data_IF_504432459176
#
_entry.id   IF_504432459176
#
_cell.length_a   1.000
_cell.length_b   1.000
_cell.length_c   1.000
_cell.angle_alpha   90.00
_cell.angle_beta   90.00
_cell.angle_gamma   90.00
#
_symmetry.space_group_name_H-M   'P 1'
#
loop_
_entity.id
_entity.type
_entity.pdbx_description
1 polymer ?
#
# COMPACT_ATOMS: atom_id res chain seq x y z
N UNK A 1 -9.78 7.67 14.09
CA UNK A 1 -9.14 6.67 13.01
C UNK A 1 -7.42 6.55 13.89
N UNK A 2 -7.27 5.14 13.88
CA UNK A 2 -6.14 4.72 14.42
C UNK A 2 -5.34 5.25 13.34
N UNK A 3 -3.84 5.29 13.74
CA UNK A 3 -2.91 5.46 12.95
C UNK A 3 -2.55 4.49 12.06
N UNK A 4 -2.70 2.95 12.43
CA UNK A 4 -2.81 2.07 11.51
C UNK A 4 -3.99 2.31 10.25
N UNK A 5 -5.16 2.62 10.69
CA UNK A 5 -6.69 3.05 9.48
C UNK A 5 -5.83 4.04 8.86
N UNK A 6 -4.94 4.97 9.23
CA UNK A 6 -4.64 6.23 8.84
C UNK A 6 -3.60 6.04 7.12
N UNK A 7 -2.46 4.89 7.62
CA UNK A 7 -1.69 4.68 6.93
C UNK A 7 -2.56 4.06 5.65
N UNK A 8 -3.32 3.15 6.39
CA UNK A 8 -4.08 2.29 4.77
C UNK A 8 -4.60 2.93 4.33
N UNK A 9 -5.68 4.06 4.83
CA UNK A 9 -6.29 4.70 3.73
C UNK A 9 -5.21 5.58 2.68
N UNK A 10 -3.99 6.38 3.57
CA UNK A 10 -3.11 7.00 2.81
C UNK A 10 -2.75 5.69 1.57
N UNK A 11 -1.75 4.72 1.95
CA UNK A 11 -1.29 4.05 0.83
C UNK A 11 -2.73 3.27 -0.23
N UNK A 12 -3.89 3.58 0.06
CA UNK A 12 -4.74 2.75 -0.70
C UNK A 12 -4.98 4.15 -1.68
N UNK A 13 -5.13 5.73 -1.34
CA UNK A 13 -5.07 6.60 -1.81
C UNK A 13 -4.08 6.85 -3.14
N UNK A 14 -2.71 6.89 -2.25
CA UNK A 14 -1.79 6.67 -3.59
C UNK A 14 -1.78 5.60 -4.69
N UNK A 15 -1.73 4.86 -4.34
CA UNK A 15 -1.89 3.23 -5.30
C UNK A 15 -3.18 3.93 -6.55
N UNK A 16 -4.21 4.23 -5.55
CA UNK A 16 -5.57 4.67 -6.69
C UNK A 16 -4.77 5.84 -7.76
N UNK A 17 -4.29 6.68 -7.02
CA UNK A 17 -3.66 7.90 -8.20
C UNK A 17 -2.44 7.64 -8.71
N UNK A 18 -1.87 6.21 -8.27
CA UNK A 18 -0.27 6.62 -9.38
C UNK A 18 0.74 6.93 -9.09
N UNK A 19 0.49 7.69 -7.60
CA UNK A 19 1.42 8.45 -6.80
C UNK A 19 2.52 7.85 -6.52
N UNK A 20 3.12 6.76 -6.92
CA UNK A 20 4.02 5.88 -6.62
C UNK A 20 5.43 6.12 -6.38
N UNK A 21 5.73 7.60 -6.17
CA UNK A 21 7.19 8.14 -6.21
C UNK A 21 6.90 8.49 -4.52
N UNK A 22 5.99 8.61 -3.99
CA UNK A 22 5.52 8.71 -2.43
C UNK A 22 5.08 7.13 -1.79
N UNK A 23 5.08 6.87 -2.53
CA UNK A 23 4.22 4.96 -2.05
C UNK A 23 5.19 4.60 -1.01
N UNK A 24 6.42 4.62 -1.01
CA UNK A 24 7.90 4.13 -0.35
C UNK A 24 7.90 4.44 0.99
N UNK A 25 7.56 5.43 1.15
CA UNK A 25 7.78 6.23 2.74
C UNK A 25 6.48 5.82 3.13
N UNK A 26 5.38 6.16 2.95
CA UNK A 26 4.12 5.58 3.33
C UNK A 26 3.60 4.62 3.67
N UNK A 27 4.25 3.16 2.97
CA UNK A 27 4.44 1.75 3.11
C UNK A 27 5.29 1.90 4.03
N UNK A 28 6.63 2.07 4.67
CA UNK A 28 7.25 2.04 5.64
C UNK A 28 6.73 2.23 6.94
N UNK A 29 5.86 3.70 6.92
CA UNK A 29 5.43 4.25 8.22
C UNK A 29 3.64 3.41 8.00
N UNK A 30 3.42 2.73 7.04
CA UNK A 30 1.94 2.03 7.65
C UNK A 30 2.94 0.33 8.05
N UNK A 31 4.09 -0.11 7.67
CA UNK A 31 4.81 -1.08 8.48
C UNK A 31 5.07 -0.71 9.98
N UNK A 32 5.50 -0.09 10.42
CA UNK A 32 5.54 1.21 11.36
C UNK A 32 4.44 1.07 12.15
N UNK A 33 3.27 1.69 12.05
CA UNK A 33 2.14 1.73 12.45
C UNK A 33 1.68 0.20 12.15
N UNK A 34 1.86 -0.96 12.44
CA UNK A 34 1.36 -2.27 12.43
C UNK A 34 0.39 -3.10 11.11
N UNK A 35 0.46 -1.81 10.45
CA UNK A 35 0.23 -2.70 8.70
C UNK A 35 0.78 -4.44 8.60
N UNK A 36 0.30 -5.33 8.99
CA UNK A 36 0.88 -6.57 8.23
C UNK A 36 1.39 -6.62 7.17
N UNK A 37 2.43 -7.78 6.92
CA UNK A 37 2.53 -8.09 5.35
C UNK A 37 1.49 -8.93 4.78
N UNK A 38 0.33 -9.02 5.26
CA UNK A 38 -0.86 -9.81 4.89
C UNK A 38 -1.77 -9.37 4.89
N UNK A 39 -1.98 -7.84 5.27
CA UNK A 39 -2.72 -6.87 5.31
C UNK A 39 -2.58 -5.87 4.09
N UNK A 40 -0.77 -5.59 3.59
CA UNK A 40 -0.58 -4.88 2.85
C UNK A 40 -1.13 -5.91 1.54
N UNK A 41 -0.87 -6.99 1.32
CA UNK A 41 -0.79 -7.67 0.52
C UNK A 41 -2.59 -7.96 0.22
N UNK A 42 -3.46 -8.04 0.84
CA UNK A 42 -5.02 -7.63 0.87
C UNK A 42 -5.32 -6.48 0.30
N UNK A 43 -4.62 -5.43 0.85
CA UNK A 43 -5.24 -3.73 0.52
C UNK A 43 -4.63 -3.79 -1.03
N UNK A 44 -3.40 -4.36 -1.84
CA UNK A 44 -2.78 -4.18 -3.07
C UNK A 44 -4.13 -4.74 -3.78
N UNK A 45 -3.82 -5.90 -3.73
CA UNK A 45 -5.39 -7.24 -4.46
C UNK A 45 -6.95 -6.36 -4.64
N UNK A 46 -7.09 -6.14 -3.31
CA UNK A 46 -8.24 -5.55 -3.43
C UNK A 46 -8.53 -4.38 -4.60
N UNK A 47 -7.29 -3.20 -4.40
CA UNK A 47 -7.44 -2.29 -5.41
C UNK A 47 -7.30 -2.41 -7.15
N UNK A 48 -6.19 -3.61 -6.90
CA UNK A 48 -6.02 -4.28 -8.57
C UNK A 48 -7.38 -4.76 -9.46
N UNK A 49 -8.55 -4.61 -8.61
CA UNK A 49 -10.09 -4.69 -9.52
C UNK A 49 -10.50 -3.62 -8.96
N UNK A 50 -10.47 -2.52 -8.24
CA UNK A 50 -10.49 -1.26 -8.44
C UNK A 50 -10.27 -0.44 -9.02
N UNK A 51 -8.93 -0.48 -9.70
CA UNK A 51 -7.63 0.62 -10.30
C UNK A 51 -6.69 -0.16 -11.26
N UNK A 52 -7.02 -1.11 -11.33
CA UNK A 52 -6.30 -1.89 -12.24
C UNK A 52 -4.73 -2.48 -12.34
N UNK A 53 -4.71 -3.90 -12.75
CA UNK A 53 -3.45 -4.43 -12.31
C UNK A 53 -2.15 -3.70 -12.06
N UNK A 54 -1.78 -2.53 -13.65
CA UNK A 54 -0.71 -2.12 -13.88
C UNK A 54 0.12 -1.15 -12.43
N UNK A 55 -1.19 -0.37 -12.08
CA UNK A 55 -1.18 0.22 -10.63
C UNK A 55 -0.53 -0.71 -9.21
N UNK A 56 -1.56 -1.87 -9.27
CA UNK A 56 -1.26 -2.86 -8.29
C UNK A 56 -0.06 -3.31 -8.27
N UNK A 57 0.36 -4.03 -9.33
CA UNK A 57 1.22 -4.74 -9.63
C UNK A 57 2.74 -3.51 -9.07
N UNK A 58 2.84 -2.56 -9.35
CA UNK A 58 4.17 -1.38 -9.15
C UNK A 58 3.60 -1.06 -8.00
N UNK A 59 2.66 -1.23 -7.28
CA UNK A 59 2.65 -1.03 -5.85
C UNK A 59 3.45 -2.57 -4.95
N UNK A 60 2.67 -3.66 -5.58
CA UNK A 60 3.13 -4.65 -4.66
C UNK A 60 4.93 -5.06 -5.27
N UNK A 61 5.44 -4.36 -6.01
CA UNK A 61 7.03 -4.79 -6.15
C UNK A 61 7.40 -3.89 -5.03
N UNK A 62 7.10 -2.79 -4.32
CA UNK A 62 7.36 -1.86 -3.68
C UNK A 62 7.31 -2.65 -2.12
N UNK A 63 5.88 -2.91 -1.72
CA UNK A 63 5.98 -3.60 -0.61
C UNK A 63 6.88 -4.31 -0.65
N UNK A 64 6.67 -5.60 -1.45
CA UNK A 64 7.64 -6.62 -1.10
C UNK A 64 9.16 -6.23 -0.85
N UNK A 65 9.87 -5.36 -1.48
CA UNK A 65 11.27 -4.78 -0.81
C UNK A 65 11.01 -4.08 0.90
N UNK A 66 10.07 -3.77 1.23
CA UNK A 66 9.31 -3.30 2.53
C UNK A 66 9.30 -4.56 3.30
N UNK A 67 8.76 -5.41 2.94
CA UNK A 67 8.38 -6.51 3.76
C UNK A 67 8.67 -7.68 3.78
N UNK A 68 9.86 -7.71 3.54
CA UNK A 68 10.64 -8.10 3.31
C UNK A 68 11.41 -9.42 4.78
#
# INVERSE_FOLDING_TARGET
MTDKTRSIVTISSLISGGNLEQLDHHLQFAKQNGVTKEEVADIITHLAFYVGWPKAWSAFNKAKDIWK
#
